data_IF_012794232517
#
_entry.id   IF_012794232517
#
_cell.length_a   1.000
_cell.length_b   1.000
_cell.length_c   1.000
_cell.angle_alpha   90.00
_cell.angle_beta   90.00
_cell.angle_gamma   90.00
#
_symmetry.space_group_name_H-M   'P 1'
#
loop_
_entity.id
_entity.type
_entity.pdbx_description
1 polymer ?
#
# COMPACT_ATOMS: atom_id res chain seq x y z
N UNK A 1 2.02 16.72 -6.23
CA UNK A 1 1.59 15.65 -6.75
C UNK A 1 3.19 14.90 -6.47
N UNK A 2 3.52 13.82 -5.68
CA UNK A 2 4.80 13.12 -5.47
C UNK A 2 5.56 12.32 -6.23
N UNK A 3 7.02 12.03 -6.56
CA UNK A 3 7.34 11.54 -7.76
C UNK A 3 7.17 10.06 -7.47
N UNK A 4 6.92 9.83 -6.20
CA UNK A 4 6.44 8.21 -5.96
C UNK A 4 4.48 8.21 -6.63
N UNK A 5 4.20 8.95 -6.41
CA UNK A 5 2.46 9.07 -6.69
C UNK A 5 2.75 8.58 -8.05
N UNK A 6 3.27 9.68 -9.45
CA UNK A 6 3.50 9.24 -10.68
C UNK A 6 4.78 8.08 -11.12
N UNK A 7 5.53 7.91 -10.54
CA UNK A 7 5.72 6.28 -10.92
C UNK A 7 4.90 4.59 -10.46
N UNK A 8 4.05 5.07 -9.22
CA UNK A 8 3.01 3.99 -9.01
C UNK A 8 1.89 4.33 -10.31
N UNK A 9 1.27 5.25 -10.87
CA UNK A 9 0.79 5.32 -11.71
C UNK A 9 0.74 4.66 -13.23
N UNK A 10 2.29 4.66 -13.66
CA UNK A 10 2.85 4.04 -14.66
C UNK A 10 2.72 2.55 -13.80
N UNK A 11 3.65 2.19 -12.83
CA UNK A 11 3.25 0.69 -12.38
C UNK A 11 2.02 0.31 -12.91
N UNK A 12 1.13 1.09 -12.29
CA UNK A 12 -0.37 0.12 -11.87
C UNK A 12 -1.29 0.44 -13.58
N UNK A 13 -0.89 1.07 -14.29
CA UNK A 13 -0.83 0.84 -15.59
C UNK A 13 0.13 -0.07 -16.56
N UNK A 14 0.88 -0.37 -16.31
CA UNK A 14 2.35 -1.71 -16.79
C UNK A 14 1.18 -2.96 -16.53
N UNK A 15 1.02 -2.81 -15.21
CA UNK A 15 0.73 -3.99 -14.28
C UNK A 15 -0.88 -4.30 -15.38
N UNK A 16 -1.65 -3.73 -15.10
CA UNK A 16 -2.83 -3.53 -15.68
C UNK A 16 -2.84 -4.51 -17.01
N UNK A 17 -2.37 -3.83 -17.73
CA UNK A 17 -1.70 -4.02 -19.13
C UNK A 17 -0.64 -5.85 -19.33
N UNK A 18 -0.64 -6.49 -18.46
CA UNK A 18 -0.11 -7.30 -18.74
C UNK A 18 -0.53 -8.79 -18.07
N UNK A 19 -1.40 -9.62 -18.51
CA UNK A 19 -2.26 -10.98 -18.31
C UNK A 19 -1.68 -11.49 -17.24
N UNK A 20 -0.37 -11.80 -17.12
CA UNK A 20 -0.32 -13.18 -16.49
C UNK A 20 -0.45 -12.44 -14.66
N UNK A 21 -0.29 -11.00 -14.79
CA UNK A 21 -0.22 -10.13 -13.40
C UNK A 21 -1.56 -9.83 -13.00
N UNK A 22 -2.49 -9.77 -14.30
CA UNK A 22 -3.95 -9.93 -13.88
C UNK A 22 -4.75 -11.35 -13.83
N UNK A 23 -3.94 -12.43 -14.23
CA UNK A 23 -4.16 -14.30 -13.65
C UNK A 23 -4.31 -14.00 -12.05
N UNK A 24 -2.95 -13.19 -10.85
CA UNK A 24 -3.33 -13.70 -9.79
C UNK A 24 -3.66 -11.61 -9.46
N UNK A 25 -4.45 -11.87 -9.64
CA UNK A 25 -4.97 -10.24 -9.43
C UNK A 25 -4.09 -9.34 -8.73
N UNK A 26 -2.85 -8.63 -9.84
CA UNK A 26 -1.52 -8.15 -8.93
C UNK A 26 -1.54 -6.81 -9.77
N UNK A 27 -2.07 -5.93 -9.44
CA UNK A 27 -2.34 -4.75 -10.33
C UNK A 27 -1.59 -3.74 -9.58
N UNK A 28 -1.20 -3.56 -8.62
CA UNK A 28 -0.95 -2.55 -7.75
C UNK A 28 -1.42 -1.23 -6.97
N UNK A 29 -3.13 -1.41 -7.13
CA UNK A 29 -3.88 -0.24 -6.87
C UNK A 29 -4.44 -0.34 -5.72
N UNK A 30 -4.11 -1.32 -4.77
CA UNK A 30 -4.60 -1.80 -3.34
C UNK A 30 -4.47 -0.04 -2.31
N UNK A 31 -3.65 0.64 -2.24
CA UNK A 31 -3.86 1.06 -1.40
C UNK A 31 -3.86 2.53 -2.19
N UNK A 32 -4.16 3.71 -1.29
CA UNK A 32 -5.10 4.70 -2.21
C UNK A 32 -4.43 5.98 -1.67
N UNK A 33 -3.75 5.50 0.03
CA UNK A 33 -3.63 6.95 1.11
C UNK A 33 -2.33 6.82 1.12
N UNK A 34 -1.12 8.16 0.97
CA UNK A 34 0.23 8.37 0.86
C UNK A 34 0.49 9.26 2.07
N UNK A 35 1.24 8.40 2.46
CA UNK A 35 2.25 9.21 4.30
C UNK A 35 3.14 9.53 3.54
N UNK A 36 3.40 10.83 2.60
CA UNK A 36 4.27 11.15 2.42
C UNK A 36 4.94 12.71 2.70
N UNK A 37 5.56 13.74 3.08
CA UNK A 37 6.10 15.18 3.13
C UNK A 37 5.17 16.05 2.68
N UNK A 38 4.32 15.61 1.41
CA UNK A 38 3.33 16.57 0.55
C UNK A 38 1.98 16.36 1.10
N UNK A 39 1.93 15.51 1.33
CA UNK A 39 0.76 15.00 2.19
C UNK A 39 0.67 15.67 3.54
N UNK A 40 1.29 16.37 4.36
CA UNK A 40 1.50 16.84 5.27
C UNK A 40 2.01 15.75 6.52
N UNK A 41 2.59 15.01 6.06
CA UNK A 41 3.36 14.20 6.98
C UNK A 41 5.02 14.31 7.10
N UNK A 42 5.24 14.10 8.19
CA UNK A 42 6.32 14.23 8.96
C UNK A 42 7.29 12.99 8.83
N UNK A 43 8.69 13.19 8.94
CA UNK A 43 9.75 11.86 8.84
C UNK A 43 9.38 10.65 10.15
N UNK A 44 8.87 11.77 11.69
CA UNK A 44 8.28 10.72 12.20
C UNK A 44 6.90 10.23 12.25
N UNK A 45 6.03 11.36 11.72
CA UNK A 45 4.57 10.39 11.20
C UNK A 45 4.90 9.28 10.74
N UNK A 46 6.01 9.05 9.58
CA UNK A 46 6.48 8.16 8.74
C UNK A 46 6.74 6.94 9.02
N UNK A 47 7.72 7.08 10.64
CA UNK A 47 8.42 6.23 11.41
C UNK A 47 7.80 5.61 12.36
N UNK A 48 6.21 6.19 12.83
CA UNK A 48 5.66 5.85 13.36
C UNK A 48 4.45 4.82 13.40
N UNK A 49 4.18 5.24 11.73
CA UNK A 49 3.82 4.11 11.23
C UNK A 49 3.73 2.94 10.54
N UNK A 50 5.35 2.87 10.31
CA UNK A 50 5.92 1.87 10.02
C UNK A 50 5.98 0.81 11.68
N UNK A 51 6.49 1.57 12.92
CA UNK A 51 6.70 0.87 14.25
C UNK A 51 5.53 0.59 14.53
N UNK A 52 3.84 1.13 14.40
CA UNK A 52 2.27 0.63 14.49
C UNK A 52 2.33 -0.35 13.50
N UNK A 53 2.33 -0.17 12.71
CA UNK A 53 2.15 -1.95 11.20
C UNK A 53 3.13 -3.15 11.45
N UNK A 54 3.81 -2.66 12.24
CA UNK A 54 5.24 -3.53 12.75
C UNK A 54 4.72 -4.38 13.86
N UNK A 55 4.17 -3.28 15.01
CA UNK A 55 3.69 -3.80 16.25
C UNK A 55 2.29 -4.71 16.06
N UNK A 56 1.52 -4.93 15.29
CA UNK A 56 0.29 -5.66 14.74
C UNK A 56 0.99 -6.88 14.45
N UNK A 57 1.30 -7.69 15.59
CA UNK A 57 0.99 -9.35 15.36
C UNK A 57 -0.33 -10.22 14.60
N UNK A 58 0.09 -10.64 13.67
CA UNK A 58 -1.10 -11.69 13.25
C UNK A 58 -1.16 -12.90 14.23
N UNK A 59 -2.38 -12.42 15.05
CA UNK A 59 -3.37 -13.55 15.41
C UNK A 59 -4.85 -13.43 14.63
N UNK A 60 -4.34 -14.84 13.80
CA UNK A 60 -5.51 -14.86 12.60
C UNK A 60 -6.71 -15.64 13.66
N UNK A 61 -6.92 -15.27 14.60
CA UNK A 61 -8.04 -15.97 15.23
C UNK A 61 -9.17 -15.12 15.45
N UNK A 62 -9.94 -14.71 14.37
CA UNK A 62 -11.52 -14.17 14.59
C UNK A 62 -11.69 -14.93 13.85
N UNK A 63 -11.98 -16.46 13.83
CA UNK A 63 -13.10 -17.32 13.31
C UNK A 63 -14.51 -16.59 13.23
N UNK A 64 -15.40 -15.69 13.15
CA UNK A 64 -16.70 -15.01 12.87
C UNK A 64 -17.38 -16.98 12.75
N UNK A 65 -17.91 -17.82 13.99
CA UNK A 65 -18.75 -18.70 13.34
C UNK A 65 -18.90 -19.35 15.09
N UNK A 66 -19.95 -18.71 15.98
CA UNK A 66 -20.84 -19.43 16.67
C UNK A 66 -22.26 -19.20 15.93
#
# INVERSE_FOLDING_TARGET
MSIDQDLRAVAVEKNRANSDLQAIHSDGSGHYYWVERDAGFSSQDQTDLVQFLLSINDDPAVTIGD
#
